data_IF_406548868105
#
_entry.id   IF_406548868105
#
_cell.length_a   1.000
_cell.length_b   1.000
_cell.length_c   1.000
_cell.angle_alpha   90.00
_cell.angle_beta   90.00
_cell.angle_gamma   90.00
#
_symmetry.space_group_name_H-M   'P 1'
#
loop_
_entity.id
_entity.type
_entity.pdbx_description
1 polymer ?
#
# COMPACT_ATOMS: atom_id res chain seq x y z
N UNK A 1 -9.75 -4.99 18.48
CA UNK A 1 -10.09 -5.86 17.24
C UNK A 1 -10.62 -4.82 16.25
N UNK A 2 -10.31 -5.25 14.99
CA UNK A 2 -10.35 -4.65 14.00
C UNK A 2 -11.84 -4.15 13.37
N UNK A 3 -12.16 -2.64 13.10
CA UNK A 3 -13.16 -2.23 12.81
C UNK A 3 -13.26 -1.68 11.43
N UNK A 4 -14.33 -2.31 10.22
CA UNK A 4 -14.19 -2.23 9.25
C UNK A 4 -15.87 -1.85 8.83
N UNK A 5 -16.15 -1.17 7.43
CA UNK A 5 -17.15 -0.77 7.41
C UNK A 5 -17.34 -0.59 5.74
N UNK A 6 -18.60 -1.23 5.04
CA UNK A 6 -19.00 -1.15 4.10
C UNK A 6 -19.21 0.36 3.77
N UNK A 7 -18.53 0.62 1.94
CA UNK A 7 -18.64 1.98 1.52
C UNK A 7 -19.51 1.72 0.04
N UNK A 8 -19.73 3.16 -0.24
CA UNK A 8 -20.07 3.02 -1.50
C UNK A 8 -18.88 4.00 -2.12
N UNK A 9 -18.53 2.65 -3.42
CA UNK A 9 -17.67 2.78 -4.03
C UNK A 9 -17.90 4.12 -4.96
N UNK A 10 -16.58 4.78 -5.33
CA UNK A 10 -16.30 5.28 -6.56
C UNK A 10 -15.68 4.68 -7.76
N UNK A 11 -15.72 4.04 -8.94
CA UNK A 11 -15.58 2.93 -9.39
C UNK A 11 -15.63 3.60 -11.04
N UNK A 12 -14.68 3.32 -12.33
CA UNK A 12 -15.43 3.65 -14.08
C UNK A 12 -16.36 2.44 -14.26
N UNK A 13 -17.46 2.56 -14.85
CA UNK A 13 -18.04 1.81 -15.72
C UNK A 13 -16.95 0.77 -16.24
N UNK A 14 -18.15 -0.60 -16.67
CA UNK A 14 -17.22 -1.74 -16.93
C UNK A 14 -16.17 -1.76 -18.14
N UNK A 15 -17.28 -0.91 -19.01
CA UNK A 15 -16.21 -0.66 -20.57
C UNK A 15 -15.48 0.47 -20.13
N UNK A 16 -14.80 0.77 -19.32
CA UNK A 16 -14.06 2.05 -19.20
C UNK A 16 -12.54 1.88 -18.22
N UNK A 17 -12.64 0.52 -17.49
CA UNK A 17 -12.08 0.11 -16.52
C UNK A 17 -10.63 -0.14 -16.71
N UNK A 18 -10.17 -0.38 -18.08
CA UNK A 18 -9.15 -0.39 -18.78
C UNK A 18 -8.87 1.17 -19.05
N UNK A 19 -9.39 2.07 -19.39
CA UNK A 19 -8.81 3.26 -19.70
C UNK A 19 -8.62 4.12 -18.12
N UNK A 20 -9.48 3.98 -17.40
CA UNK A 20 -8.95 4.49 -16.12
C UNK A 20 -7.98 4.09 -15.26
N UNK A 21 -7.82 2.45 -15.14
CA UNK A 21 -6.77 1.76 -13.87
C UNK A 21 -5.59 2.14 -14.13
N UNK A 22 -4.26 2.79 -13.58
CA UNK A 22 -3.66 2.40 -13.12
C UNK A 22 -2.64 2.18 -12.23
N UNK A 23 -1.19 2.01 -12.58
CA UNK A 23 -0.68 1.69 -11.58
C UNK A 23 -0.22 2.80 -10.31
N UNK A 24 -0.23 2.72 -8.58
CA UNK A 24 0.06 3.03 -7.82
C UNK A 24 1.04 4.47 -8.02
N UNK A 25 0.66 5.86 -7.87
CA UNK A 25 1.24 6.90 -7.81
C UNK A 25 2.97 7.40 -7.37
N UNK A 26 3.48 6.26 -6.68
CA UNK A 26 4.91 5.85 -6.12
C UNK A 26 5.45 4.67 -6.94
N UNK A 27 5.29 4.17 -7.62
CA UNK A 27 5.73 3.37 -8.41
C UNK A 27 6.54 3.84 -10.11
N UNK A 28 5.82 5.50 -10.01
CA UNK A 28 6.20 5.81 -11.19
C UNK A 28 6.89 7.60 -11.03
N UNK A 29 7.67 7.89 -12.01
CA UNK A 29 8.43 9.29 -11.83
C UNK A 29 7.08 9.90 -13.21
N UNK A 30 7.01 11.61 -12.91
CA UNK A 30 6.56 12.44 -13.44
C UNK A 30 6.32 12.01 -15.03
N UNK A 31 7.66 11.92 -15.25
CA UNK A 31 7.55 12.26 -16.88
C UNK A 31 7.46 10.41 -17.34
N UNK A 32 7.20 8.99 -16.77
CA UNK A 32 6.69 7.85 -16.82
C UNK A 32 5.38 7.97 -16.97
N UNK A 33 4.48 8.62 -15.89
CA UNK A 33 3.07 8.67 -15.26
C UNK A 33 2.87 9.33 -16.97
N UNK A 34 3.40 10.36 -17.56
CA UNK A 34 3.04 11.08 -18.66
C UNK A 34 3.20 10.35 -20.05
N UNK A 35 4.21 9.80 -20.50
CA UNK A 35 4.24 8.94 -21.19
C UNK A 35 2.96 7.91 -21.27
N UNK A 36 2.50 7.07 -19.92
CA UNK A 36 1.84 6.30 -19.76
C UNK A 36 0.32 6.60 -20.29
N UNK A 37 0.27 8.09 -19.68
CA UNK A 37 -1.26 8.70 -19.86
C UNK A 37 -1.44 9.24 -21.10
N UNK A 38 -0.43 9.00 -22.12
CA UNK A 38 -0.22 9.74 -23.59
C UNK A 38 -1.57 9.35 -24.40
N UNK A 39 -2.29 10.32 -24.61
CA UNK A 39 -3.49 9.97 -25.06
C UNK A 39 -4.28 9.39 -24.63
N UNK A 40 -4.60 9.19 -23.68
CA UNK A 40 -5.56 8.75 -23.01
C UNK A 40 -6.49 9.91 -21.48
N UNK A 41 -7.25 10.57 -21.81
CA UNK A 41 -7.67 11.23 -20.91
C UNK A 41 -8.63 10.94 -19.77
N UNK A 42 -8.63 10.11 -19.70
CA UNK A 42 -9.53 8.53 -18.68
C UNK A 42 -8.54 8.32 -17.56
N UNK A 43 -7.46 8.39 -17.88
CA UNK A 43 -6.31 7.83 -17.14
C UNK A 43 -5.84 8.23 -15.32
N UNK A 44 -6.28 7.30 -14.81
CA UNK A 44 -6.53 8.31 -13.23
C UNK A 44 -5.19 8.84 -12.82
N UNK A 45 -4.17 8.94 -13.63
CA UNK A 45 -2.94 9.43 -13.63
C UNK A 45 -3.09 10.96 -14.03
N UNK A 46 -4.37 11.35 -14.21
CA UNK A 46 -4.92 12.65 -13.93
C UNK A 46 -5.13 13.41 -12.76
N UNK A 47 -6.11 12.29 -12.18
CA UNK A 47 -5.66 12.44 -10.60
C UNK A 47 -4.74 12.23 -9.63
N UNK A 48 -3.96 11.50 -9.55
CA UNK A 48 -3.28 10.75 -8.75
C UNK A 48 -1.67 11.63 -8.93
N UNK A 49 -1.38 11.71 -10.34
CA UNK A 49 -0.33 12.80 -10.51
C UNK A 49 0.00 13.89 -11.74
N UNK A 50 -1.40 14.65 -10.68
CA UNK A 50 -2.07 16.03 -11.68
C UNK A 50 -0.78 16.55 -12.37
N UNK A 51 0.60 16.66 -11.87
CA UNK A 51 1.54 17.15 -12.31
C UNK A 51 2.11 17.32 -13.94
N UNK A 52 1.28 15.78 -14.59
CA UNK A 52 1.43 15.43 -15.55
C UNK A 52 0.73 16.65 -16.81
N UNK A 53 -0.30 17.42 -16.21
CA UNK A 53 -1.42 18.04 -16.48
C UNK A 53 -0.58 19.59 -17.22
N UNK A 54 0.52 19.87 -16.67
CA UNK A 54 1.36 20.76 -16.28
C UNK A 54 2.26 21.14 -17.41
N UNK A 55 3.38 21.90 -17.65
CA UNK A 55 4.79 22.02 -18.35
C UNK A 55 5.17 21.03 -17.93
N UNK A 56 6.38 20.52 -18.75
CA UNK A 56 7.16 19.69 -17.88
C UNK A 56 8.27 20.51 -17.09
N UNK A 57 9.10 20.25 -15.62
CA UNK A 57 9.54 20.24 -14.70
C UNK A 57 8.83 21.66 -13.78
N UNK A 58 7.04 21.62 -13.64
CA UNK A 58 6.75 22.06 -12.62
C UNK A 58 6.64 21.18 -11.41
N UNK A 59 6.83 21.87 -10.99
CA UNK A 59 6.43 21.26 -9.20
C UNK A 59 5.59 20.12 -8.96
N UNK A 60 5.84 18.98 -8.64
CA UNK A 60 4.65 18.00 -8.21
C UNK A 60 3.79 18.59 -6.90
N UNK A 61 4.39 19.94 -5.97
CA UNK A 61 4.03 19.84 -4.82
C UNK A 61 3.15 21.52 -4.89
N UNK A 62 2.82 22.03 -5.97
CA UNK A 62 2.94 23.19 -6.31
C UNK A 62 1.57 23.40 -5.90
N UNK A 63 0.32 23.88 -5.25
CA UNK A 63 -0.52 24.40 -5.14
C UNK A 63 -1.67 24.03 -6.33
N UNK A 64 -1.22 24.45 -7.39
CA UNK A 64 -2.22 24.41 -8.56
C UNK A 64 -2.63 23.32 -9.31
N UNK A 65 -1.46 22.12 -8.85
CA UNK A 65 -1.34 20.65 -9.10
C UNK A 65 -2.35 19.80 -7.87
N UNK A 66 -2.50 20.31 -6.71
CA UNK A 66 -3.29 19.81 -5.77
C UNK A 66 -4.60 20.18 -6.35
N UNK A 67 -5.02 21.13 -6.72
CA UNK A 67 -6.16 22.11 -7.16
C UNK A 67 -6.60 20.98 -8.53
N UNK A 68 -5.82 20.69 -9.32
CA UNK A 68 -5.76 20.22 -10.21
C UNK A 68 -6.47 18.76 -10.33
N UNK A 69 -6.00 18.39 -9.54
CA UNK A 69 -6.56 17.00 -8.93
C UNK A 69 -8.17 16.88 -8.77
N UNK A 70 -8.18 18.00 -7.75
CA UNK A 70 -10.07 18.14 -7.49
C UNK A 70 -10.57 18.41 -8.44
N UNK A 71 -10.20 19.12 -9.42
CA UNK A 71 -11.13 19.67 -10.81
C UNK A 71 -11.07 18.31 -11.65
N UNK A 72 -10.07 17.54 -12.01
CA UNK A 72 -10.16 16.20 -12.24
C UNK A 72 -11.07 15.12 -12.08
N UNK A 73 -10.92 15.22 -10.46
CA UNK A 73 -11.76 13.80 -9.86
C UNK A 73 -13.46 14.32 -9.99
N UNK A 74 -13.16 15.82 -9.87
CA UNK A 74 -14.76 16.15 -10.48
C UNK A 74 -15.36 16.14 -11.45
N UNK A 75 -14.55 15.79 -12.50
CA UNK A 75 -14.23 16.29 -14.37
C UNK A 75 -14.94 14.86 -14.55
N UNK A 76 -14.24 13.70 -14.23
CA UNK A 76 -14.49 12.27 -13.81
C UNK A 76 -15.50 12.07 -13.85
N UNK A 77 -15.95 12.09 -12.34
CA UNK A 77 -17.79 12.11 -12.07
C UNK A 77 -18.59 12.71 -12.57
N UNK A 78 -18.33 13.86 -13.20
CA UNK A 78 -19.54 14.77 -14.16
C UNK A 78 -18.97 14.26 -15.52
N UNK A 79 -18.73 13.43 -16.23
CA UNK A 79 -18.26 12.72 -17.50
C UNK A 79 -18.68 11.43 -17.33
N UNK A 80 -19.12 10.90 -15.94
CA UNK A 80 -19.25 9.64 -15.57
C UNK A 80 -18.37 8.45 -15.69
N UNK A 81 -16.93 8.81 -16.18
CA UNK A 81 -15.91 8.10 -16.08
C UNK A 81 -15.49 7.67 -14.54
N UNK A 82 -15.96 8.16 -13.72
CA UNK A 82 -16.15 7.70 -12.38
C UNK A 82 -17.48 7.58 -12.07
N UNK A 83 -18.66 6.63 -11.31
CA UNK A 83 -19.40 6.40 -11.07
C UNK A 83 -19.48 6.34 -9.53
N UNK A 84 -20.26 6.57 -8.57
CA UNK A 84 -20.06 6.22 -7.34
C UNK A 84 -21.94 5.11 -7.05
N UNK A 85 -21.68 3.89 -6.57
CA UNK A 85 -22.60 2.78 -6.26
C UNK A 85 -23.35 3.40 -5.29
N UNK A 86 -24.61 3.38 -5.72
CA UNK A 86 -25.66 3.28 -4.83
C UNK A 86 -25.62 2.87 -3.46
N UNK A 87 -25.26 1.79 -2.94
CA UNK A 87 -24.97 0.59 -1.37
C UNK A 87 -24.31 0.87 -1.20
N UNK A 88 -24.04 0.62 -0.03
CA UNK A 88 -22.82 0.59 1.14
C UNK A 88 -22.48 -0.70 0.77
N UNK A 89 -21.02 -1.15 0.17
CA UNK A 89 -21.19 -2.78 -0.13
C UNK A 89 -19.56 -2.82 -0.06
N UNK A 90 -18.93 -4.31 0.17
CA UNK A 90 -17.43 -4.51 0.54
C UNK A 90 -17.25 -4.78 -1.01
N UNK A 91 -16.49 -5.02 -1.46
CA UNK A 91 -15.64 -5.33 -2.55
C UNK A 91 -14.52 -6.84 -2.42
N UNK A 92 -14.54 -7.69 -3.91
CA UNK A 92 -13.26 -8.87 -3.89
C UNK A 92 -12.61 -7.88 -4.87
N UNK A 93 -11.37 -8.00 -5.08
CA UNK A 93 -9.97 -7.56 -5.32
C UNK A 93 -9.10 -8.27 -5.57
N UNK A 94 -9.42 -9.17 -7.16
CA UNK A 94 -8.07 -10.38 -7.02
C UNK A 94 -7.06 -9.89 -8.43
N UNK A 95 -5.39 -9.92 -7.98
CA UNK A 95 -4.38 -9.99 -8.60
C UNK A 95 -3.92 -10.84 -9.22
N UNK A 96 -3.77 -11.04 -10.23
CA UNK A 96 -3.05 -12.33 -10.62
C UNK A 96 -1.50 -11.88 -11.47
N UNK A 97 -0.38 -12.41 -10.25
CA UNK A 97 1.02 -12.01 -10.72
C UNK A 97 1.96 -13.50 -10.92
N UNK A 98 2.54 -13.82 -12.19
CA UNK A 98 3.32 -14.84 -12.27
C UNK A 98 2.56 -16.10 -12.16
N UNK A 99 1.43 -16.28 -12.60
CA UNK A 99 0.14 -17.33 -12.34
C UNK A 99 -0.15 -17.34 -10.84
N UNK A 100 -0.05 -16.70 -10.17
CA UNK A 100 -0.60 -16.91 -8.96
C UNK A 100 -1.42 -15.30 -8.86
N UNK A 101 -2.93 -15.93 -8.43
CA UNK A 101 -4.22 -14.78 -8.07
C UNK A 101 -4.08 -15.11 -6.31
N UNK A 102 -4.08 -14.13 -6.20
CA UNK A 102 -4.16 -13.14 -4.58
C UNK A 102 -5.55 -12.50 -4.29
N UNK A 103 -6.36 -12.98 -3.41
CA UNK A 103 -8.03 -12.46 -3.04
C UNK A 103 -8.30 -11.76 -2.04
N UNK A 104 -8.35 -10.19 -2.27
CA UNK A 104 -8.11 -9.26 -1.21
C UNK A 104 -10.20 -8.99 -0.69
N UNK A 105 -10.20 -8.18 -0.05
CA UNK A 105 -11.44 -7.87 0.70
C UNK A 105 -11.05 -6.33 0.55
N UNK A 106 -11.88 -5.47 -0.37
CA UNK A 106 -11.78 -4.57 -0.20
C UNK A 106 -12.72 -3.57 0.77
N UNK A 107 -12.36 -2.91 1.93
CA UNK A 107 -13.01 -1.98 3.38
C UNK A 107 -12.94 -1.15 3.49
N UNK A 108 -13.47 -0.33 4.20
CA UNK A 108 -13.51 1.16 4.50
C UNK A 108 -12.58 0.78 6.29
N UNK A 109 -11.64 1.09 6.30
CA UNK A 109 -10.55 0.60 7.86
C UNK A 109 -10.67 1.84 8.50
N UNK A 110 -11.13 1.34 9.98
CA UNK A 110 -11.50 2.52 10.79
C UNK A 110 -10.06 3.37 11.07
N UNK A 111 -10.07 4.83 11.14
CA UNK A 111 -9.13 5.71 11.86
C UNK A 111 -8.87 5.69 12.88
N UNK A 112 -9.49 5.23 14.05
CA UNK A 112 -9.13 5.16 15.53
C UNK A 112 -8.51 3.89 15.49
N UNK A 113 -8.56 2.85 15.00
CA UNK A 113 -7.63 1.55 14.62
C UNK A 113 -6.18 1.72 14.33
N UNK A 114 -6.06 2.43 13.39
CA UNK A 114 -4.59 3.23 13.09
C UNK A 114 -4.04 3.92 14.35
N UNK A 115 -5.27 4.87 14.63
CA UNK A 115 -4.31 5.46 15.89
C UNK A 115 -3.77 4.74 17.37
N UNK A 116 -5.20 3.99 17.28
CA UNK A 116 -4.46 3.05 18.49
C UNK A 116 -3.40 1.91 18.57
N UNK A 117 -3.28 1.40 17.00
CA UNK A 117 -2.45 0.46 16.97
C UNK A 117 -2.75 -1.05 17.01
N UNK A 118 -4.31 -1.22 16.54
CA UNK A 118 -4.66 -1.96 15.61
C UNK A 118 -4.43 -2.17 14.47
N UNK A 119 -4.10 -0.98 13.97
CA UNK A 119 -3.72 -1.65 12.45
C UNK A 119 -2.32 -1.39 12.64
N UNK A 120 -1.09 -2.51 12.84
CA UNK A 120 -0.04 -2.15 12.99
C UNK A 120 0.86 -1.65 11.72
N UNK A 121 2.13 -1.20 12.27
CA UNK A 121 2.81 -0.65 11.19
C UNK A 121 4.01 -1.05 11.29
N UNK A 122 5.00 -1.39 10.62
CA UNK A 122 6.13 -1.26 10.52
C UNK A 122 7.50 -1.20 9.86
N UNK A 123 6.57 0.18 9.45
CA UNK A 123 7.80 1.20 8.71
C UNK A 123 7.29 2.75 9.09
N UNK A 124 8.13 3.69 9.36
CA UNK A 124 8.35 4.95 9.87
C UNK A 124 7.79 5.78 8.53
N UNK A 125 6.62 6.72 8.92
CA UNK A 125 6.76 7.44 7.79
C UNK A 125 7.27 9.07 7.26
N UNK A 126 7.90 8.89 6.62
CA UNK A 126 8.53 10.52 5.83
C UNK A 126 7.20 11.73 6.09
N UNK A 127 8.26 12.79 6.74
CA UNK A 127 7.00 13.68 6.99
C UNK A 127 6.45 14.38 6.02
N UNK A 128 7.48 14.60 4.85
CA UNK A 128 7.36 15.30 3.18
C UNK A 128 6.28 14.29 2.55
N UNK A 129 6.35 13.36 2.93
CA UNK A 129 5.67 12.26 2.06
C UNK A 129 4.04 12.51 2.42
N UNK A 130 4.16 12.35 3.93
CA UNK A 130 2.58 12.17 4.95
C UNK A 130 2.34 13.37 4.50
N UNK A 131 2.67 14.54 4.59
CA UNK A 131 2.26 16.29 4.78
C UNK A 131 1.51 16.04 2.96
N UNK A 132 2.19 15.64 2.04
CA UNK A 132 1.74 15.82 0.43
C UNK A 132 0.32 14.81 0.47
N UNK A 133 0.42 13.24 0.89
CA UNK A 133 -0.91 12.63 0.77
C UNK A 133 -1.70 13.47 1.16
N UNK A 134 -1.69 13.50 2.27
CA UNK A 134 -2.51 14.78 3.26
C UNK A 134 -3.15 15.85 2.42
N UNK A 135 -2.53 16.04 1.83
CA UNK A 135 -3.04 17.41 0.95
C UNK A 135 -3.95 17.03 0.05
N UNK A 136 -3.06 15.54 -0.15
CA UNK A 136 -4.10 15.19 -1.85
C UNK A 136 -6.17 14.55 -1.33
N UNK A 137 -5.55 13.96 0.34
CA UNK A 137 -6.59 13.64 0.58
C UNK A 137 -7.60 14.96 1.17
N UNK A 138 -7.34 16.01 1.80
CA UNK A 138 -7.85 17.28 1.99
C UNK A 138 -8.74 17.84 0.78
N UNK A 139 -8.11 18.35 -0.42
CA UNK A 139 -8.43 18.60 -1.85
C UNK A 139 -9.70 17.66 -2.86
N UNK A 140 -9.31 16.44 -2.53
CA UNK A 140 -9.84 15.26 -3.19
C UNK A 140 -11.31 15.09 -2.55
N UNK A 141 -10.93 15.16 -1.04
CA UNK A 141 -12.11 14.82 -0.04
C UNK A 141 -12.55 13.48 -0.20
N UNK A 142 -11.75 12.60 -0.39
CA UNK A 142 -11.52 11.28 -0.86
C UNK A 142 -10.27 10.33 -0.64
N UNK A 143 -10.34 8.97 -0.09
CA UNK A 143 -9.45 8.46 -0.23
C UNK A 143 -9.21 7.17 -1.72
N UNK A 144 -8.46 8.03 -2.59
CA UNK A 144 -8.43 7.79 -3.66
C UNK A 144 -7.41 5.97 -4.61
N UNK A 145 -6.70 6.39 -4.02
CA UNK A 145 -5.91 5.03 -4.26
C UNK A 145 -6.04 3.82 -2.71
N UNK A 146 -6.60 2.50 -2.63
CA UNK A 146 -6.59 1.40 -1.77
C UNK A 146 -5.15 1.71 -0.68
N UNK A 147 -5.19 0.93 0.26
CA UNK A 147 -3.95 1.08 0.83
C UNK A 147 -3.63 -0.71 0.84
N UNK A 148 -2.72 -1.59 1.51
CA UNK A 148 -2.86 -2.88 1.08
C UNK A 148 -2.50 -3.46 2.68
N UNK A 149 -3.27 -4.01 3.46
CA UNK A 149 -3.16 -4.66 4.33
C UNK A 149 -3.42 -6.59 4.74
N UNK A 150 -2.62 -6.98 5.59
CA UNK A 150 -2.81 -8.13 5.58
C UNK A 150 -3.79 -8.92 7.10
N UNK A 151 -4.28 -9.70 7.22
CA UNK A 151 -5.39 -10.35 8.18
C UNK A 151 -4.92 -11.96 8.56
N UNK A 152 -5.05 -11.85 9.81
CA UNK A 152 -4.93 -13.80 10.04
C UNK A 152 -5.99 -14.32 9.47
N UNK A 153 -5.51 -15.36 8.86
CA UNK A 153 -6.41 -16.60 8.29
C UNK A 153 -7.47 -16.56 8.30
N UNK A 154 -8.24 -17.26 8.21
CA UNK A 154 -10.11 -17.27 8.82
C UNK A 154 -11.08 -17.47 7.39
N UNK A 155 -11.12 -18.84 7.04
CA UNK A 155 -11.96 -19.96 6.41
C UNK A 155 -13.38 -19.52 6.37
N UNK A 156 -14.04 -18.51 7.42
CA UNK A 156 -15.46 -17.85 7.41
C UNK A 156 -15.55 -17.31 6.02
N UNK A 157 -14.05 -15.93 6.32
CA UNK A 157 -14.05 -15.23 5.13
C UNK A 157 -13.68 -15.93 3.41
N UNK A 158 -12.36 -16.84 3.44
CA UNK A 158 -12.57 -17.88 2.79
C UNK A 158 -13.58 -18.19 2.04
N UNK A 159 -14.32 -18.58 2.42
CA UNK A 159 -15.73 -19.24 1.77
C UNK A 159 -16.83 -18.16 1.52
N UNK A 160 -16.65 -17.19 2.11
CA UNK A 160 -17.62 -15.84 1.37
C UNK A 160 -16.96 -15.52 0.06
N UNK A 161 -15.41 -15.68 0.15
CA UNK A 161 -14.71 -14.98 -1.03
C UNK A 161 -14.60 -15.64 -2.02
N UNK A 162 -14.83 -17.78 -2.17
CA UNK A 162 -15.43 -18.34 -2.65
C UNK A 162 -16.39 -18.58 -3.54
N UNK A 163 -17.41 -17.89 -2.58
CA UNK A 163 -18.66 -18.17 -3.73
C UNK A 163 -18.88 -17.02 -4.74
N UNK A 164 -18.54 -15.86 -4.37
CA UNK A 164 -18.41 -14.99 -5.57
C UNK A 164 -17.32 -15.07 -6.22
N UNK A 165 -15.92 -15.17 -6.18
CA UNK A 165 -15.05 -15.79 -7.38
C UNK A 165 -15.65 -16.65 -8.14
N UNK A 166 -16.49 -17.41 -7.71
CA UNK A 166 -17.45 -18.61 -8.10
C UNK A 166 -18.14 -17.66 -9.60
N UNK A 167 -18.69 -16.41 -9.54
CA UNK A 167 -20.03 -15.80 -10.09
C UNK A 167 -18.76 -15.23 -10.89
N UNK A 168 -19.67 -14.68 -12.45
CA UNK A 168 -18.88 -13.52 -13.28
C UNK A 168 -18.79 -12.20 -12.64
N UNK A 169 -17.20 -11.95 -12.89
CA UNK A 169 -16.96 -10.71 -12.08
C UNK A 169 -17.45 -9.36 -12.97
N UNK A 170 -17.48 -8.52 -12.40
CA UNK A 170 -17.56 -7.25 -12.71
C UNK A 170 -16.86 -6.02 -13.70
N UNK A 171 -15.35 -6.72 -12.93
CA UNK A 171 -14.03 -6.59 -14.13
C UNK A 171 -13.35 -7.95 -13.74
N UNK A 172 -12.72 -7.82 -15.43
CA UNK A 172 -11.45 -8.77 -15.60
C UNK A 172 -10.60 -8.94 -16.68
N UNK A 173 -9.66 -8.47 -16.50
CA UNK A 173 -8.68 -7.84 -17.59
C UNK A 173 -7.10 -8.01 -17.61
N UNK A 174 -6.12 -7.91 -18.45
CA UNK A 174 -4.79 -7.71 -17.82
C UNK A 174 -4.37 -6.17 -18.78
N UNK A 175 -4.02 -5.62 -17.23
CA UNK A 175 -3.36 -4.44 -17.24
C UNK A 175 -1.60 -4.65 -18.32
N UNK A 176 -1.32 -3.88 -19.86
CA UNK A 176 -1.10 -3.76 -21.02
C UNK A 176 0.40 -3.54 -20.11
N UNK A 177 0.33 -2.90 -19.60
CA UNK A 177 2.20 -2.26 -18.86
C UNK A 177 3.01 -3.51 -18.12
N UNK A 178 1.99 -4.39 -17.38
CA UNK A 178 3.12 -5.09 -16.40
C UNK A 178 2.43 -6.82 -16.71
N UNK A 179 1.46 -6.66 -17.62
CA UNK A 179 0.87 -8.23 -17.62
C UNK A 179 0.44 -8.82 -16.34
N UNK A 180 -0.07 -7.73 -15.17
CA UNK A 180 -0.81 -8.35 -14.00
C UNK A 180 -1.74 -8.25 -14.31
N UNK A 181 -3.13 -9.42 -13.93
CA UNK A 181 -4.27 -9.36 -14.06
C UNK A 181 -5.00 -9.19 -12.98
N UNK A 182 -6.41 -8.09 -13.30
CA UNK A 182 -7.32 -7.64 -12.27
C UNK A 182 -8.47 -8.08 -12.47
N UNK A 183 -9.20 -8.32 -11.55
CA UNK A 183 -10.67 -9.15 -11.32
C UNK A 183 -10.82 -8.76 -10.20
N UNK A 184 -12.64 -8.01 -10.28
CA UNK A 184 -13.59 -7.85 -9.40
C UNK A 184 -14.82 -8.31 -9.21
N UNK A 185 -15.03 -8.10 -7.88
CA UNK A 185 -16.90 -8.79 -7.23
C UNK A 185 -17.07 -7.42 -6.48
N UNK A 186 -18.52 -7.14 -6.59
CA UNK A 186 -19.33 -6.40 -5.58
C UNK A 186 -19.77 -7.81 -4.35
N UNK A 187 -19.82 -7.43 -3.00
CA UNK A 187 -20.35 -7.96 -2.27
C UNK A 187 -21.31 -6.77 -1.93
N UNK A 188 -22.86 -7.63 -1.82
CA UNK A 188 -23.63 -6.28 -2.10
C UNK A 188 -24.95 -7.23 -1.60
N UNK A 189 -24.95 -8.44 -1.04
CA UNK A 189 -25.57 -9.12 -0.04
C UNK A 189 -25.45 -8.90 1.36
N UNK A 190 -26.18 -8.22 1.86
CA UNK A 190 -26.47 -7.92 3.32
C UNK A 190 -26.16 -9.29 4.55
N UNK A 191 -26.68 -10.36 4.38
CA UNK A 191 -25.87 -11.56 5.29
C UNK A 191 -24.29 -11.37 5.11
N UNK A 192 -23.76 -11.64 3.88
CA UNK A 192 -22.47 -11.36 3.77
C UNK A 192 -21.84 -10.40 4.44
N UNK A 193 -22.33 -9.28 3.83
CA UNK A 193 -21.69 -8.12 5.16
C UNK A 193 -21.78 -8.24 6.26
N UNK A 194 -22.72 -8.31 6.60
CA UNK A 194 -23.03 -8.75 8.39
C UNK A 194 -21.82 -9.34 8.94
N UNK A 195 -21.88 -10.93 7.82
CA UNK A 195 -20.53 -11.99 7.75
C UNK A 195 -19.14 -11.21 8.24
N UNK A 196 -18.75 -10.76 7.26
CA UNK A 196 -17.51 -10.12 7.02
C UNK A 196 -17.01 -8.91 8.43
N UNK A 197 -17.96 -8.43 8.00
CA UNK A 197 -17.71 -7.14 9.54
C UNK A 197 -17.65 -7.93 10.92
N UNK A 198 -18.67 -9.43 11.54
CA UNK A 198 -18.12 -9.83 12.18
C UNK A 198 -17.17 -10.00 12.46
N UNK A 199 -16.50 -10.52 11.10
CA UNK A 199 -15.17 -11.61 10.98
C UNK A 199 -13.78 -10.79 11.42
N UNK A 200 -14.16 -9.64 10.96
CA UNK A 200 -13.18 -8.47 11.22
C UNK A 200 -13.14 -8.03 12.64
N UNK A 201 -14.24 -8.05 13.31
CA UNK A 201 -14.33 -7.85 14.59
C UNK A 201 -13.76 -8.58 15.62
N UNK A 202 -13.24 -10.06 14.76
CA UNK A 202 -12.30 -10.99 15.90
C UNK A 202 -11.39 -10.67 15.89
N UNK A 203 -10.78 -10.13 15.05
CA UNK A 203 -9.30 -9.85 14.87
C UNK A 203 -8.67 -9.00 15.50
N UNK A 204 -7.13 -9.61 16.33
CA UNK A 204 -6.67 -8.63 17.45
C UNK A 204 -5.76 -7.41 16.44
N UNK A 205 -5.81 -7.57 15.40
CA UNK A 205 -4.74 -6.58 14.07
C UNK A 205 -5.31 -6.59 13.12
N UNK A 206 -4.92 -5.85 12.29
CA UNK A 206 -4.69 -5.89 11.05
C UNK A 206 -2.71 -5.29 10.73
N UNK A 207 -2.51 -5.67 9.55
CA UNK A 207 -1.29 -5.54 9.51
C UNK A 207 -1.14 -4.58 7.76
N UNK A 208 -0.30 -3.46 8.01
CA UNK A 208 0.33 -2.70 6.85
C UNK A 208 1.04 -3.38 6.04
N UNK A 209 0.31 -4.24 4.72
CA UNK A 209 1.42 -4.45 3.97
C UNK A 209 2.18 -3.86 3.30
N UNK A 210 1.58 -2.66 2.31
CA UNK A 210 1.99 -1.31 1.69
C UNK A 210 1.16 -0.20 1.70
N UNK A 211 1.39 0.86 1.68
CA UNK A 211 0.70 2.47 2.01
C UNK A 211 0.64 2.86 3.04
N UNK A 212 2.28 3.05 3.80
CA UNK A 212 2.11 3.62 5.26
C UNK A 212 2.42 4.88 5.37
N UNK A 213 2.80 5.33 4.07
CA UNK A 213 2.28 6.84 3.61
C UNK A 213 0.73 7.19 3.72
N UNK A 214 0.28 6.36 2.69
CA UNK A 214 -1.45 6.58 2.74
C UNK A 214 -1.96 6.55 3.89
N UNK A 215 -2.18 5.29 4.21
CA UNK A 215 -2.62 5.22 5.96
C UNK A 215 -2.84 6.29 7.00
N UNK A 216 -1.38 6.95 7.03
CA UNK A 216 -1.08 7.67 7.76
C UNK A 216 -1.64 9.12 7.62
N UNK A 217 -1.57 9.45 6.22
CA UNK A 217 -2.42 10.56 5.31
C UNK A 217 -3.86 10.52 5.59
N UNK A 218 -4.19 9.52 5.39
CA UNK A 218 -5.43 9.23 5.56
C UNK A 218 -6.31 9.29 7.02
N UNK A 219 -5.79 8.66 7.70
CA UNK A 219 -5.78 8.76 9.28
C UNK A 219 -5.99 10.12 10.06
N UNK A 220 -4.47 10.71 9.53
CA UNK A 220 -4.35 12.16 10.38
C UNK A 220 -5.32 12.87 9.45
N UNK A 221 -6.30 13.16 8.34
CA UNK A 221 -7.12 14.01 7.90
C UNK A 221 -8.35 13.45 8.84
N UNK A 222 -8.41 12.08 8.42
CA UNK A 222 -9.81 11.71 9.22
C UNK A 222 -9.58 12.29 10.91
N UNK A 223 -8.87 12.48 11.37
CA UNK A 223 -8.70 12.79 12.58
C UNK A 223 -8.99 14.51 12.80
N UNK A 224 -7.97 15.08 12.03
CA UNK A 224 -8.57 16.39 12.02
C UNK A 224 -10.16 17.14 11.40
N UNK A 225 -10.48 16.17 10.62
CA UNK A 225 -11.95 16.38 10.30
C UNK A 225 -12.80 16.12 11.79
N UNK A 226 -12.47 14.63 12.44
CA UNK A 226 -13.52 15.01 13.37
C UNK A 226 -13.12 15.59 14.51
N UNK A 227 -12.11 16.51 15.27
CA UNK A 227 -11.89 17.32 15.68
C UNK A 227 -12.14 18.84 14.76
N UNK A 228 -12.64 18.89 13.58
CA UNK A 228 -13.01 19.88 13.69
C UNK A 228 -14.95 20.22 13.50
N UNK A 229 -14.99 18.75 13.32
CA UNK A 229 -16.91 18.50 13.23
C UNK A 229 -17.99 18.82 15.10
N UNK A 230 -17.90 19.91 15.36
CA UNK A 230 -18.73 19.73 16.47
C UNK A 230 -20.06 18.68 16.75
N UNK A 231 -20.21 18.25 15.46
CA UNK A 231 -21.54 17.23 15.73
C UNK A 231 -20.84 15.55 15.97
N UNK A 232 -19.79 15.71 15.68
CA UNK A 232 -18.98 13.89 15.73
C UNK A 232 -19.41 12.98 16.17
N UNK A 233 -19.75 11.86 15.63
CA UNK A 233 -20.88 10.87 16.40
C UNK A 233 -20.01 9.72 16.00
N UNK A 234 -18.62 9.49 15.27
CA UNK A 234 -17.99 8.29 15.21
C UNK A 234 -17.86 7.35 13.86
N UNK A 235 -19.10 7.73 13.70
CA UNK A 235 -19.90 7.08 12.01
C UNK A 235 -19.55 7.51 10.95
N UNK A 236 -19.07 9.14 10.92
CA UNK A 236 -18.35 9.77 9.30
C UNK A 236 -17.92 8.85 8.73
N UNK A 237 -18.11 9.16 7.43
CA UNK A 237 -17.27 8.68 6.14
C UNK A 237 -15.55 8.85 6.78
N UNK A 238 -15.18 9.96 6.90
CA UNK A 238 -14.14 10.69 7.25
C UNK A 238 -13.18 9.59 8.07
N UNK A 239 -13.92 9.44 8.89
CA UNK A 239 -13.67 7.59 9.98
C UNK A 239 -13.03 6.61 9.48
N UNK A 240 -13.43 6.55 7.94
CA UNK A 240 -12.68 5.43 7.61
C UNK A 240 -12.04 5.90 6.13
N UNK A 241 -10.88 4.91 5.74
CA UNK A 241 -10.32 5.07 4.57
C UNK A 241 -9.70 3.60 3.72
N UNK A 242 -10.14 3.71 2.05
CA UNK A 242 -10.25 2.67 1.93
C UNK A 242 -8.45 1.75 1.61
N UNK A 243 -9.32 0.27 2.22
CA UNK A 243 -7.85 -0.88 2.46
C UNK A 243 -8.61 -1.73 1.55
N UNK A 244 -7.21 -2.63 0.91
CA UNK A 244 -7.20 -3.90 0.07
C UNK A 244 -6.64 -4.77 1.19
N UNK A 245 -7.84 -5.47 1.68
CA UNK A 245 -6.81 -6.86 3.07
C UNK A 245 -7.04 -8.11 2.65
N UNK A 246 -5.90 -8.90 2.42
CA UNK A 246 -5.62 -10.22 1.70
C UNK A 246 -5.50 -10.97 3.22
N UNK A 247 -5.48 -12.38 3.22
CA UNK A 247 -5.47 -13.60 4.15
C UNK A 247 -3.48 -13.68 4.37
N UNK A 248 -3.26 -13.92 5.45
CA UNK A 248 -1.74 -13.73 5.12
C UNK A 248 -1.14 -15.01 4.55
N UNK A 249 -1.72 -15.86 4.19
CA UNK A 249 -1.53 -17.38 3.65
C UNK A 249 -1.51 -17.10 2.36
N UNK A 250 -1.94 -16.08 1.57
CA UNK A 250 -2.23 -15.73 0.37
C UNK A 250 -1.06 -14.70 -0.38
N UNK A 251 -0.25 -14.19 0.86
CA UNK A 251 0.61 -13.24 0.66
C UNK A 251 2.05 -14.38 0.06
N UNK A 252 2.87 -13.34 -0.19
CA UNK A 252 4.54 -13.84 -0.74
C UNK A 252 5.33 -12.61 -0.56
N UNK A 253 6.07 -13.09 0.59
CA UNK A 253 7.50 -12.18 1.32
C UNK A 253 8.04 -12.30 -0.08
N UNK A 254 8.28 -11.12 -1.02
CA UNK A 254 9.59 -10.94 -2.06
C UNK A 254 10.89 -10.19 -0.89
N UNK A 255 11.98 -10.68 -1.69
CA UNK A 255 13.11 -9.85 -1.71
C UNK A 255 13.37 -8.35 -1.79
N UNK A 256 13.57 -7.57 -0.77
CA UNK A 256 13.49 -6.03 -0.96
C UNK A 256 15.46 -5.90 -0.96
N UNK A 257 15.84 -5.94 -1.94
CA UNK A 257 17.00 -5.58 -2.55
C UNK A 257 17.44 -4.15 -2.56
N UNK A 258 18.54 -3.77 -1.90
CA UNK A 258 19.11 -2.76 -1.52
C UNK A 258 20.57 -2.55 -2.14
N UNK A 259 20.90 -1.60 -3.07
CA UNK A 259 22.16 -1.53 -4.01
C UNK A 259 23.12 -0.13 -2.98
N UNK A 260 24.19 -0.29 -2.82
CA UNK A 260 25.00 0.07 -1.76
C UNK A 260 25.85 0.65 -3.24
N UNK A 261 26.02 2.20 -3.27
CA UNK A 261 26.84 2.50 -4.29
C UNK A 261 27.97 2.59 -4.26
N UNK A 262 28.65 2.50 -2.99
CA UNK A 262 29.92 2.68 -2.64
C UNK A 262 30.32 2.00 -1.40
N UNK A 263 31.34 1.30 -0.55
CA UNK A 263 31.90 1.26 0.63
C UNK A 263 32.01 2.36 1.56
N UNK A 264 32.01 3.38 1.32
CA UNK A 264 32.44 4.40 1.79
C UNK A 264 33.82 4.94 2.23
N UNK A 265 34.60 4.14 1.70
CA UNK A 265 36.05 4.24 1.01
C UNK A 265 36.51 3.17 1.91
N UNK A 266 36.32 2.03 2.19
CA UNK A 266 36.55 0.94 2.35
C UNK A 266 36.55 -0.02 1.68
N UNK A 267 37.89 -0.99 1.98
CA UNK A 267 38.41 -2.26 0.86
C UNK A 267 36.92 -3.11 1.30
N UNK A 268 36.88 -4.31 0.44
CA UNK A 268 35.34 -4.89 0.91
C UNK A 268 35.71 -6.03 2.05
N UNK A 269 37.43 -6.40 2.72
CA UNK A 269 37.67 -7.07 4.11
C UNK A 269 37.65 -6.09 5.09
N UNK A 270 37.86 -4.40 5.44
CA UNK A 270 37.15 -3.85 6.19
C UNK A 270 35.80 -3.59 6.35
N UNK A 271 35.01 -3.58 5.20
CA UNK A 271 33.79 -3.58 5.46
C UNK A 271 33.24 -4.50 6.16
N UNK A 272 33.93 -6.36 5.38
CA UNK A 272 32.89 -7.01 5.93
C UNK A 272 33.23 -7.46 7.20
N UNK A 273 34.83 -7.03 7.97
CA UNK A 273 35.05 -6.18 8.87
C UNK A 273 34.10 -5.64 9.82
N UNK A 274 33.98 -4.79 9.77
CA UNK A 274 32.61 -3.70 10.31
C UNK A 274 31.32 -4.20 10.48
N UNK A 275 30.79 -5.23 9.40
CA UNK A 275 29.60 -5.51 9.60
C UNK A 275 29.90 -6.86 10.66
N UNK A 276 30.63 -7.55 10.23
CA UNK A 276 31.29 -8.55 11.70
C UNK A 276 30.82 -7.74 12.91
N UNK A 277 30.81 -6.50 12.99
CA UNK A 277 30.41 -6.81 14.56
C UNK A 277 29.12 -6.91 15.06
N UNK A 278 28.08 -6.75 14.04
CA UNK A 278 26.83 -6.80 14.14
C UNK A 278 26.34 -8.31 13.82
N UNK A 279 26.68 -8.83 12.93
CA UNK A 279 26.45 -10.10 12.20
C UNK A 279 28.10 -11.08 12.32
N UNK A 280 27.40 -12.48 12.33
CA UNK A 280 27.88 -13.69 11.92
C UNK A 280 27.90 -13.56 10.18
N UNK A 281 29.90 -13.45 9.80
CA UNK A 281 29.45 -13.20 8.56
C UNK A 281 30.10 -14.77 8.15
N UNK A 282 29.30 -15.36 7.13
CA UNK A 282 30.02 -16.53 6.64
C UNK A 282 29.60 -16.43 5.00
N UNK A 283 30.84 -16.89 4.58
CA UNK A 283 31.44 -16.67 2.95
C UNK A 283 30.14 -18.08 2.34
N UNK A 284 29.70 -17.52 1.03
CA UNK A 284 28.71 -18.69 0.56
C UNK A 284 29.26 -19.04 -0.65
N UNK A 285 30.86 -18.30 -0.88
CA UNK A 285 30.84 -18.56 -2.21
C UNK A 285 30.27 -17.70 -3.87
N UNK A 286 30.38 -18.14 -5.10
CA UNK A 286 29.49 -17.18 -6.09
C UNK A 286 28.36 -17.58 -6.79
N UNK A 287 27.12 -18.92 -6.04
CA UNK A 287 26.30 -18.78 -6.70
C UNK A 287 25.27 -17.99 -5.30
N UNK A 288 24.35 -17.78 -5.74
CA UNK A 288 23.29 -16.77 -5.67
C UNK A 288 22.61 -17.73 -4.49
N UNK A 289 23.01 -17.02 -2.80
CA UNK A 289 22.55 -17.17 -1.15
C UNK A 289 21.42 -16.73 -1.42
N UNK A 290 20.48 -17.30 -0.40
CA UNK A 290 18.89 -17.15 -0.19
C UNK A 290 19.13 -16.53 1.28
N UNK A 291 18.14 -15.97 2.19
CA UNK A 291 18.35 -15.80 3.36
C UNK A 291 17.62 -17.17 3.83
N UNK A 292 18.00 -18.32 4.86
CA UNK A 292 17.15 -19.26 5.46
C UNK A 292 15.87 -19.24 6.35
N UNK A 293 15.92 -17.99 7.01
CA UNK A 293 15.27 -17.50 8.41
C UNK A 293 14.78 -15.76 8.28
N UNK A 294 14.40 -15.69 10.06
CA UNK A 294 14.25 -14.25 10.41
C UNK A 294 15.97 -13.70 10.44
N UNK A 295 16.05 -12.78 10.79
CA UNK A 295 17.70 -11.87 10.93
C UNK A 295 18.75 -12.85 10.04
N UNK A 296 17.95 -13.21 8.90
CA UNK A 296 19.53 -13.59 8.11
C UNK A 296 19.22 -13.14 6.77
N UNK A 297 20.51 -12.20 6.55
CA UNK A 297 20.69 -11.55 5.01
C UNK A 297 21.21 -12.23 4.66
N UNK A 298 20.82 -11.83 3.00
CA UNK A 298 22.63 -12.06 1.99
C UNK A 298 22.95 -10.47 1.61
N UNK A 299 24.53 -10.64 1.42
CA UNK A 299 25.32 -9.89 0.52
C UNK A 299 25.98 -10.38 -0.20
N UNK A 300 25.98 -9.76 -1.24
CA UNK A 300 26.59 -10.03 -2.47
C UNK A 300 27.84 -8.66 -2.78
N UNK A 301 29.06 -8.87 -2.56
CA UNK A 301 30.33 -8.50 -2.17
C UNK A 301 31.29 -8.79 -2.94
N UNK A 302 31.67 -8.39 -4.06
CA UNK A 302 33.06 -8.52 -4.62
C UNK A 302 33.23 -10.08 -5.50
N UNK A 303 32.35 -10.21 -6.08
CA UNK A 303 31.86 -11.38 -6.83
C UNK A 303 31.72 -12.91 -6.31
N UNK A 304 30.97 -12.54 -4.78
CA UNK A 304 30.76 -13.87 -3.55
C UNK A 304 29.83 -13.00 -2.82
N UNK A 305 28.69 -14.07 -2.23
CA UNK A 305 27.61 -14.11 -1.79
C UNK A 305 28.21 -14.39 -0.18
N UNK A 306 27.09 -14.07 0.96
CA UNK A 306 27.82 -13.67 2.27
C UNK A 306 26.79 -14.06 2.84
N UNK A 307 25.86 -15.01 3.69
CA UNK A 307 25.44 -15.46 5.19
C UNK A 307 25.43 -14.03 5.58
N UNK A 308 24.59 -13.38 6.04
CA UNK A 308 24.77 -12.44 7.71
C UNK A 308 23.37 -12.70 8.27
N UNK A 309 24.32 -13.43 9.68
CA UNK A 309 23.32 -13.53 11.07
C UNK A 309 23.11 -12.59 12.27
N UNK A 310 22.26 -11.82 12.04
CA UNK A 310 22.03 -11.26 13.05
C UNK A 310 22.62 -11.58 14.65
N UNK A 311 23.24 -10.98 15.31
CA UNK A 311 23.89 -11.40 16.42
C UNK A 311 22.50 -11.13 17.69
N UNK A 312 22.50 -12.01 19.12
CA UNK A 312 22.01 -11.39 19.69
C UNK A 312 22.34 -10.17 20.12
N UNK A 313 20.70 -9.21 20.89
CA UNK A 313 21.16 -7.83 21.74
C UNK A 313 21.25 -6.93 20.20
N UNK A 314 21.02 -7.16 18.98
CA UNK A 314 21.51 -6.59 17.85
C UNK A 314 19.68 -6.21 16.94
N UNK A 315 18.94 -6.96 17.78
CA UNK A 315 17.44 -6.67 17.08
C UNK A 315 16.64 -6.88 18.61
N UNK A 316 15.44 -6.73 18.68
CA UNK A 316 14.15 -6.48 19.60
C UNK A 316 13.10 -7.65 18.33
N UNK A 317 12.65 -8.60 19.26
CA UNK A 317 11.65 -9.26 18.37
C UNK A 317 10.36 -9.26 18.92
N UNK A 318 10.03 -8.19 19.96
CA UNK A 318 9.36 -7.41 20.42
C UNK A 318 8.95 -6.15 19.92
N UNK A 319 9.26 -5.81 19.12
CA UNK A 319 9.67 -4.37 18.01
C UNK A 319 9.56 -5.07 16.87
N UNK A 320 8.10 -5.17 16.31
CA UNK A 320 8.23 -4.92 14.73
C UNK A 320 8.76 -3.84 14.16
N UNK A 321 9.03 -2.81 14.23
CA UNK A 321 10.08 -1.62 13.63
C UNK A 321 11.35 -1.75 14.03
N UNK A 322 11.59 -1.88 15.17
CA UNK A 322 13.15 -2.13 16.17
C UNK A 322 14.10 -3.51 15.56
N UNK A 323 13.36 -4.92 15.07
CA UNK A 323 13.45 -5.92 14.58
C UNK A 323 13.94 -5.27 12.87
N UNK A 324 13.71 -4.67 12.26
CA UNK A 324 14.11 -3.88 11.05
C UNK A 324 15.06 -2.66 10.82
N UNK A 325 15.04 -2.30 11.58
CA UNK A 325 15.93 -0.75 11.69
C UNK A 325 17.34 -1.41 12.47
N UNK A 326 17.37 -2.16 13.39
CA UNK A 326 18.82 -2.51 13.95
C UNK A 326 19.78 -3.59 13.34
N UNK A 327 18.79 -3.87 11.95
CA UNK A 327 19.83 -5.31 11.24
C UNK A 327 20.40 -4.62 10.15
N UNK A 328 19.10 -3.13 9.43
CA UNK A 328 19.77 -2.29 8.61
C UNK A 328 19.27 -0.78 7.98
N UNK A 329 19.87 0.18 9.06
CA UNK A 329 20.23 1.35 9.61
C UNK A 329 19.99 1.95 8.06
N UNK A 330 18.29 2.14 7.46
CA UNK A 330 18.31 3.04 6.11
C UNK A 330 19.32 4.04 6.26
N UNK A 331 19.89 4.83 4.94
CA UNK A 331 20.54 5.82 4.86
C UNK A 331 19.03 6.59 4.70
N UNK A 332 17.88 6.29 5.00
CA UNK A 332 17.29 7.08 5.31
C UNK A 332 16.99 7.45 7.24
N UNK A 333 17.44 6.89 7.93
CA UNK A 333 17.32 6.94 9.02
C UNK A 333 18.31 8.05 9.96
N UNK A 334 19.60 8.37 8.80
CA UNK A 334 20.15 8.89 9.23
C UNK A 334 20.10 10.76 8.78
N UNK A 335 18.88 10.93 8.32
CA UNK A 335 18.43 12.69 8.07
C UNK A 335 17.97 12.89 8.82
N UNK A 336 16.97 11.92 10.35
CA UNK A 336 16.11 12.55 11.19
C UNK A 336 17.08 12.62 12.59
N UNK A 337 18.06 12.49 12.17
CA UNK A 337 19.13 12.54 13.63
C UNK A 337 20.17 14.02 13.65
N UNK A 338 19.40 15.39 12.57
CA UNK A 338 19.81 16.34 12.64
C UNK A 338 18.87 17.57 12.44
#
# INVERSE_FOLDING_TARGET
>A
MATIKPFKGIRPPQDLVEQVASRPYDVLNSAEAREEAAGNEKSLYHIIKPEIDFPVGTDEHDERVYRKAAENFRMFQDKGWLVQDDKENYYIYAQTMNGKTQYGLVVGAYVPDYMNGVIKKHELTRRDKEEDRMKHVRVNNANIEPVFFAYPDNAVLDAVIARYTAQKPVYDFVAPDDGFGHTFWIIDRQEDIEVITKEFAKMPALYIADGHHRSAAAALVGAEKAGQNPNHRGDEEYNYFMAVCFPANQLTIIDYNRVVKDLNGLTPGEFLAAVGKNFTVEEKGTEIYKPAGLHNFSLYLDGKWYSLTAKPGTYNDNDPIGCLLYTSPSPRDKRQSR
#
